data_IF_562422355636
#
_entry.id   IF_562422355636
#
_cell.length_a   1.000
_cell.length_b   1.000
_cell.length_c   1.000
_cell.angle_alpha   90.00
_cell.angle_beta   90.00
_cell.angle_gamma   90.00
#
_symmetry.space_group_name_H-M   'P 1'
#
loop_
_entity.id
_entity.type
_entity.pdbx_description
1 polymer ?
#
# COMPACT_ATOMS: atom_id res chain seq x y z
N UNK A 1 36.97 15.40 -4.62
CA UNK A 1 37.02 14.32 -3.25
C UNK A 1 35.57 13.73 -2.73
N UNK A 2 34.39 14.99 -3.24
CA UNK A 2 33.53 14.98 -2.78
C UNK A 2 32.04 13.54 -2.75
N UNK A 3 32.60 13.36 -4.03
CA UNK A 3 31.22 12.10 -4.70
C UNK A 3 31.90 10.31 -4.16
N UNK A 4 33.06 10.13 -3.22
CA UNK A 4 32.88 8.62 -2.76
C UNK A 4 32.07 9.07 -1.18
N UNK A 5 31.95 9.85 -0.40
CA UNK A 5 31.90 10.35 0.32
C UNK A 5 30.31 10.36 0.24
N UNK A 6 29.70 11.13 -1.36
CA UNK A 6 28.06 11.16 -1.02
C UNK A 6 27.54 9.51 -1.64
N UNK A 7 28.37 8.81 -2.42
CA UNK A 7 28.37 7.19 -2.43
C UNK A 7 28.42 6.53 -0.95
N UNK A 8 29.00 6.49 -0.14
CA UNK A 8 29.31 5.74 0.86
C UNK A 8 27.57 6.39 1.75
N UNK A 9 27.56 7.72 1.95
CA UNK A 9 26.56 7.70 2.65
C UNK A 9 25.17 7.41 2.12
N UNK A 10 24.79 7.26 1.00
CA UNK A 10 23.69 6.85 -0.23
C UNK A 10 23.25 5.53 0.35
N UNK A 11 24.57 4.24 0.20
CA UNK A 11 24.62 2.61 0.57
C UNK A 11 24.37 2.27 1.62
N UNK A 12 25.09 3.41 2.81
CA UNK A 12 24.39 3.25 4.22
C UNK A 12 22.71 3.45 4.97
N UNK A 13 22.88 4.46 3.87
CA UNK A 13 20.86 5.09 4.54
C UNK A 13 20.38 3.86 3.67
N UNK A 14 20.31 3.92 2.16
CA UNK A 14 19.61 2.25 2.07
C UNK A 14 19.55 1.02 2.82
N UNK A 15 20.73 0.77 3.52
CA UNK A 15 20.43 -0.48 3.79
C UNK A 15 20.23 -0.27 5.71
N UNK A 16 20.32 0.79 6.14
CA UNK A 16 19.41 0.84 7.10
C UNK A 16 18.30 0.72 7.36
N UNK A 17 17.48 1.36 6.15
CA UNK A 17 16.03 1.54 5.49
C UNK A 17 15.51 -0.26 5.31
N UNK A 18 16.35 -0.76 4.01
CA UNK A 18 15.97 -1.79 4.09
C UNK A 18 15.69 -3.09 5.08
N UNK A 19 16.67 -2.69 6.42
CA UNK A 19 16.45 -3.27 7.53
C UNK A 19 15.72 -3.11 8.50
N UNK A 20 14.77 -1.84 8.32
CA UNK A 20 13.80 -0.92 9.22
C UNK A 20 12.32 -1.67 8.66
N UNK A 21 12.67 -1.79 6.94
CA UNK A 21 11.26 -2.41 6.27
C UNK A 21 11.09 -4.18 6.82
N UNK A 22 12.62 -4.68 6.65
CA UNK A 22 12.28 -5.86 7.36
C UNK A 22 11.61 -6.12 8.71
N UNK A 23 12.25 -5.40 9.07
CA UNK A 23 11.72 -5.26 10.97
C UNK A 23 10.43 -5.03 11.05
N UNK A 24 9.66 -4.12 9.99
CA UNK A 24 8.47 -3.66 10.24
C UNK A 24 7.33 -4.65 9.63
N UNK A 25 7.87 -5.40 8.60
CA UNK A 25 7.27 -6.27 7.90
C UNK A 25 6.99 -7.73 8.99
N UNK A 26 8.04 -8.41 10.03
CA UNK A 26 8.47 -8.97 10.81
C UNK A 26 7.04 -8.62 11.66
N UNK A 27 7.42 -7.20 12.25
CA UNK A 27 5.76 -6.74 13.02
C UNK A 27 4.65 -7.16 12.47
N UNK A 28 4.81 -6.88 11.26
CA UNK A 28 2.82 -6.57 10.84
C UNK A 28 2.81 -8.32 10.56
N UNK A 29 3.70 -9.65 10.05
CA UNK A 29 3.28 -10.58 10.01
C UNK A 29 2.90 -11.17 11.29
N UNK A 30 3.71 -11.24 12.68
CA UNK A 30 3.25 -11.12 14.15
C UNK A 30 2.37 -10.79 14.74
N UNK A 31 1.80 -9.95 14.14
CA UNK A 31 0.64 -9.51 14.75
C UNK A 31 -0.48 -9.31 14.08
N UNK A 32 -0.43 -9.77 12.44
CA UNK A 32 -1.35 -10.78 12.03
C UNK A 32 -1.87 -12.11 12.49
N UNK A 33 -0.69 -12.87 12.49
CA UNK A 33 -0.72 -13.97 13.27
C UNK A 33 -1.14 -14.30 14.87
N UNK A 34 -1.00 -13.15 15.10
CA UNK A 34 -1.68 -13.46 17.02
C UNK A 34 -3.14 -12.90 17.08
N UNK A 35 -3.52 -11.70 15.84
CA UNK A 35 -5.07 -11.72 15.58
C UNK A 35 -5.74 -12.84 15.14
N UNK A 36 -4.83 -13.31 14.25
CA UNK A 36 -6.39 -15.10 13.80
C UNK A 36 -6.03 -16.01 14.89
N UNK A 37 -5.01 -16.26 15.38
CA UNK A 37 -5.37 -17.41 16.46
C UNK A 37 -5.91 -16.53 17.59
N UNK A 38 -6.17 -15.74 17.70
CA UNK A 38 -7.33 -15.52 18.84
C UNK A 38 -8.56 -14.58 18.03
N UNK A 39 -9.04 -14.97 17.25
CA UNK A 39 -9.84 -14.34 16.16
C UNK A 39 -11.42 -15.75 16.56
N UNK A 40 -12.73 -15.06 16.92
CA UNK A 40 -13.43 -15.88 17.25
C UNK A 40 -14.64 -15.71 16.42
N UNK A 41 -14.44 -14.51 15.83
CA UNK A 41 -15.70 -14.19 14.95
C UNK A 41 -15.64 -14.04 13.63
N UNK A 42 -14.37 -14.47 12.77
CA UNK A 42 -14.30 -14.36 11.37
C UNK A 42 -15.12 -15.34 10.40
N UNK A 43 -16.48 -15.04 9.97
CA UNK A 43 -16.96 -15.66 9.33
C UNK A 43 -16.41 -16.35 8.13
N UNK A 44 -15.90 -17.00 7.77
CA UNK A 44 -15.64 -17.59 6.46
C UNK A 44 -15.72 -18.60 5.72
N UNK A 45 -16.40 -18.71 4.54
CA UNK A 45 -17.41 -19.68 4.27
C UNK A 45 -16.59 -20.68 3.01
N UNK A 46 -15.44 -20.93 3.96
CA UNK A 46 -14.76 -22.48 3.14
C UNK A 46 -14.94 -23.36 2.86
N UNK A 47 -15.00 -23.92 1.88
CA UNK A 47 -15.30 -25.75 1.32
C UNK A 47 -14.03 -26.64 0.48
N UNK A 48 -14.15 -27.46 0.61
CA UNK A 48 -13.22 -28.59 0.11
C UNK A 48 -13.03 -28.23 -1.55
N UNK A 49 -14.26 -28.02 -1.99
CA UNK A 49 -14.22 -27.44 -3.28
C UNK A 49 -12.85 -25.95 -3.45
N UNK A 50 -13.60 -25.24 -2.52
CA UNK A 50 -12.05 -24.15 -2.70
C UNK A 50 -11.28 -24.42 -2.32
N UNK A 51 -10.80 -25.21 -1.69
CA UNK A 51 -9.37 -25.84 -1.22
C UNK A 51 -8.90 -26.66 -2.47
N UNK A 52 -9.88 -27.24 -3.28
CA UNK A 52 -9.07 -28.13 -4.07
C UNK A 52 -8.57 -27.07 -5.74
N UNK A 53 -9.77 -26.40 -5.80
CA UNK A 53 -9.34 -25.34 -6.64
C UNK A 53 -8.47 -24.21 -6.49
N UNK A 54 -7.92 -24.21 -5.33
CA UNK A 54 -6.74 -23.24 -5.15
C UNK A 54 -5.57 -23.94 -5.10
N UNK A 55 -5.23 -25.45 -5.03
CA UNK A 55 -4.40 -26.39 -4.47
C UNK A 55 -4.55 -26.21 -6.68
N UNK A 56 -5.19 -26.50 -7.13
CA UNK A 56 -4.88 -26.86 -8.90
C UNK A 56 -4.45 -25.54 -9.34
N UNK A 57 -4.64 -24.67 -8.98
CA UNK A 57 -4.59 -22.86 -9.37
C UNK A 57 -3.10 -22.75 -8.84
N UNK A 58 -2.50 -23.39 -7.39
CA UNK A 58 -1.30 -23.31 -7.42
C UNK A 58 -0.95 -22.15 -6.19
N UNK A 59 -2.72 -21.47 -5.76
CA UNK A 59 -2.66 -20.50 -4.80
C UNK A 59 -2.46 -21.23 -3.12
N UNK A 60 -2.54 -22.70 -3.03
CA UNK A 60 -2.21 -23.17 -1.92
C UNK A 60 -1.26 -24.36 -2.76
N UNK A 61 -0.15 -24.53 -1.17
CA UNK A 61 0.79 -25.14 -1.59
C UNK A 61 1.03 -25.98 -0.61
N UNK A 62 0.85 -27.50 -0.70
CA UNK A 62 0.87 -28.44 0.37
C UNK A 62 2.34 -29.40 0.99
N UNK A 63 2.83 -29.01 0.23
CA UNK A 63 4.19 -29.33 0.14
C UNK A 63 5.26 -28.47 0.58
N UNK A 64 5.10 -26.93 0.43
CA UNK A 64 5.37 -25.62 1.42
C UNK A 64 4.54 -25.30 2.28
N UNK A 65 5.53 -24.67 3.50
CA UNK A 65 5.29 -23.94 4.40
C UNK A 65 5.78 -22.62 4.57
N UNK A 66 5.30 -21.57 4.46
CA UNK A 66 3.57 -21.28 4.59
C UNK A 66 2.91 -21.53 3.23
N UNK A 67 1.80 -22.14 3.30
CA UNK A 67 1.11 -22.66 1.97
C UNK A 67 0.60 -22.13 1.18
N UNK A 68 0.18 -20.81 1.47
CA UNK A 68 -0.27 -19.36 0.75
C UNK A 68 0.71 -18.07 0.68
N UNK A 69 1.47 -18.35 -0.05
CA UNK A 69 2.10 -16.97 -0.26
C UNK A 69 3.35 -16.45 -1.60
N UNK A 70 3.48 -15.40 -2.13
CA UNK A 70 2.94 -14.95 -2.94
C UNK A 70 4.10 -14.92 -4.32
N UNK A 71 4.46 -16.23 -4.81
CA UNK A 71 5.20 -16.93 -5.87
C UNK A 71 4.53 -18.07 -6.93
N UNK A 72 3.37 -18.25 -6.29
CA UNK A 72 3.38 -19.71 -7.31
C UNK A 72 2.53 -18.89 -9.04
N UNK A 73 2.30 -17.26 -8.89
CA UNK A 73 1.62 -16.64 -10.02
C UNK A 73 3.07 -16.35 -10.73
N UNK A 74 2.91 -16.87 -11.42
CA UNK A 74 4.23 -16.55 -12.92
C UNK A 74 4.54 -15.39 -12.74
N UNK A 75 6.10 -15.55 -12.85
CA UNK A 75 6.77 -14.44 -12.66
C UNK A 75 6.16 -13.24 -14.27
N UNK A 76 5.64 -12.05 -13.44
CA UNK A 76 5.35 -11.03 -14.50
C UNK A 76 6.92 -10.38 -15.58
N UNK A 77 7.08 -11.31 -16.40
CA UNK A 77 7.95 -10.68 -17.14
C UNK A 77 8.47 -9.63 -17.63
N UNK A 78 7.24 -8.72 -17.45
CA UNK A 78 7.06 -7.32 -17.54
C UNK A 78 6.99 -6.32 -16.16
N UNK A 79 8.03 -6.15 -16.05
CA UNK A 79 8.77 -5.44 -14.64
C UNK A 79 10.12 -4.63 -15.07
N UNK A 80 9.82 -3.65 -15.54
CA UNK A 80 10.96 -2.08 -15.45
C UNK A 80 10.38 -1.31 -15.65
N UNK A 81 10.55 0.35 -15.40
CA UNK A 81 12.11 1.31 -15.71
C UNK A 81 12.65 1.18 -15.06
N UNK A 82 13.70 0.56 -14.40
CA UNK A 82 14.75 0.47 -13.47
C UNK A 82 14.85 -0.05 -11.82
N UNK A 83 14.26 -1.54 -12.69
CA UNK A 83 13.93 -2.11 -10.85
C UNK A 83 15.80 -2.40 -10.26
N UNK A 84 15.19 -2.49 -8.97
CA UNK A 84 16.93 -2.83 -8.15
C UNK A 84 15.96 -3.96 -6.89
N UNK A 85 15.76 -5.52 -7.77
CA UNK A 85 14.98 -6.33 -7.48
C UNK A 85 13.86 -6.49 -6.38
N UNK A 86 13.31 -6.91 -6.89
CA UNK A 86 12.24 -7.49 -6.10
C UNK A 86 12.05 -7.69 -4.63
N UNK A 87 11.48 -7.62 -3.28
CA UNK A 87 11.80 -7.84 -2.03
C UNK A 87 11.45 -9.10 -2.09
N UNK A 88 12.43 -10.07 -2.25
CA UNK A 88 12.30 -11.47 -2.11
C UNK A 88 11.80 -12.07 -0.25
N UNK A 89 10.35 -11.99 -0.54
CA UNK A 89 9.95 -11.64 0.68
C UNK A 89 9.33 -13.25 1.11
N UNK A 90 10.52 -14.06 1.63
CA UNK A 90 10.28 -14.78 2.36
C UNK A 90 10.17 -15.11 3.68
N UNK A 91 9.21 -14.05 3.71
CA UNK A 91 9.27 -13.90 5.30
C UNK A 91 7.75 -14.68 6.01
N UNK A 92 7.66 -15.52 5.44
CA UNK A 92 6.65 -16.73 6.41
C UNK A 92 5.93 -16.03 7.72
N UNK A 93 5.08 -16.37 8.29
CA UNK A 93 4.44 -16.18 9.63
C UNK A 93 5.30 -17.37 10.22
N UNK A 94 5.55 -18.33 9.61
CA UNK A 94 6.55 -19.35 10.47
C UNK A 94 7.63 -19.07 10.91
N UNK A 95 8.51 -18.49 10.26
CA UNK A 95 9.79 -17.67 10.73
C UNK A 95 9.36 -16.33 12.16
N UNK A 96 8.25 -16.48 12.72
CA UNK A 96 8.06 -15.41 13.13
C UNK A 96 7.09 -15.91 14.56
N UNK A 97 6.99 -17.20 14.00
CA UNK A 97 6.19 -18.25 15.23
C UNK A 97 6.75 -18.18 16.37
N UNK A 98 6.20 -18.07 17.49
CA UNK A 98 6.51 -18.57 18.70
C UNK A 98 5.83 -19.80 19.14
N UNK A 99 6.49 -20.86 20.10
CA UNK A 99 6.14 -21.55 20.47
C UNK A 99 4.77 -22.03 21.16
N UNK A 100 4.10 -20.47 21.68
CA UNK A 100 3.13 -20.65 22.28
C UNK A 100 1.95 -20.68 21.50
N UNK A 101 2.31 -19.85 20.42
CA UNK A 101 1.55 -19.48 19.01
C UNK A 101 1.31 -20.53 17.93
N UNK A 102 2.14 -21.53 18.41
CA UNK A 102 2.27 -22.43 17.58
C UNK A 102 1.73 -23.62 18.24
N UNK A 103 1.75 -23.76 19.45
CA UNK A 103 0.21 -25.06 20.20
C UNK A 103 -0.53 -24.59 19.79
N UNK A 104 -0.84 -22.86 20.00
CA UNK A 104 -2.22 -22.63 19.69
C UNK A 104 -2.81 -22.70 18.49
N UNK A 105 -1.83 -22.80 17.02
CA UNK A 105 -2.23 -22.83 15.74
C UNK A 105 -2.61 -24.67 15.86
N UNK A 106 -1.51 -26.04 16.20
CA UNK A 106 -2.45 -26.81 16.23
C UNK A 106 -3.29 -27.42 17.39
N UNK A 107 -3.82 -26.39 18.22
CA UNK A 107 -4.95 -26.93 19.31
C UNK A 107 -6.18 -26.22 18.02
N UNK A 108 -6.06 -24.77 17.41
CA UNK A 108 -7.01 -24.28 16.60
C UNK A 108 -7.44 -25.83 15.28
N UNK A 109 -6.40 -26.43 14.78
CA UNK A 109 -6.48 -27.74 13.80
C UNK A 109 -7.15 -28.93 14.24
N UNK A 110 -7.03 -28.93 15.77
CA UNK A 110 -7.26 -30.44 16.10
C UNK A 110 -8.82 -30.40 16.32
N UNK A 111 -9.63 -28.61 16.79
CA UNK A 111 -10.61 -28.90 17.16
C UNK A 111 -11.36 -28.21 15.62
N UNK A 112 -10.95 -28.06 14.87
CA UNK A 112 -11.16 -27.86 13.32
C UNK A 112 -11.34 -29.87 12.75
N UNK A 113 -10.71 -30.49 12.91
CA UNK A 113 -10.21 -31.81 12.41
C UNK A 113 -11.33 -32.10 12.79
N UNK A 114 -11.60 -32.44 14.72
CA UNK A 114 -12.44 -32.88 15.20
C UNK A 114 -14.25 -32.80 14.99
N UNK A 115 -14.39 -31.29 14.81
CA UNK A 115 -15.83 -30.90 13.99
C UNK A 115 -16.29 -31.67 13.01
N UNK A 116 -15.17 -31.83 11.92
CA UNK A 116 -14.92 -32.24 10.41
C UNK A 116 -15.53 -33.90 10.88
N UNK A 117 -14.92 -34.58 11.54
CA UNK A 117 -14.59 -36.30 11.70
C UNK A 117 -16.73 -36.23 12.64
N UNK A 118 -16.85 -35.30 13.38
CA UNK A 118 -17.77 -35.90 14.34
C UNK A 118 -19.08 -35.27 13.52
N UNK A 119 -19.38 -34.56 11.97
CA UNK A 119 -19.96 -34.01 11.20
C UNK A 119 -20.73 -35.17 10.09
N UNK A 120 -18.78 -36.10 9.43
CA UNK A 120 -19.02 -36.72 8.72
C UNK A 120 -17.66 -37.85 8.96
N UNK A 121 -18.22 -38.67 9.31
CA UNK A 121 -17.49 -40.12 9.71
C UNK A 121 -16.99 -40.42 8.82
N UNK A 122 -17.84 -40.65 7.30
CA UNK A 122 -17.48 -41.16 6.30
C UNK A 122 -16.06 -40.69 5.35
N UNK A 123 -16.00 -39.47 5.77
CA UNK A 123 -14.50 -38.58 4.99
C UNK A 123 -13.47 -39.07 5.26
N UNK A 124 -12.89 -39.02 3.73
CA UNK A 124 -11.25 -39.80 4.20
C UNK A 124 -10.46 -38.88 5.38
N UNK A 125 -9.68 -39.98 6.39
CA UNK A 125 -9.14 -38.77 7.21
C UNK A 125 -7.67 -37.81 6.66
N UNK A 126 -7.44 -38.56 5.78
CA UNK A 126 -5.65 -37.57 4.97
C UNK A 126 -6.66 -36.02 4.50
N UNK A 127 -7.47 -36.35 3.69
CA UNK A 127 -8.40 -35.34 3.64
C UNK A 127 -8.87 -34.31 4.25
N UNK A 128 -9.55 -34.71 5.22
CA UNK A 128 -9.83 -34.47 6.65
C UNK A 128 -9.31 -33.22 7.56
N UNK A 129 -7.62 -34.04 7.81
CA UNK A 129 -6.55 -33.16 8.09
C UNK A 129 -6.15 -32.61 7.34
N UNK A 130 -6.13 -32.51 5.86
CA UNK A 130 -5.09 -31.45 4.96
C UNK A 130 -6.85 -30.08 4.84
N UNK A 131 -7.59 -30.60 5.10
CA UNK A 131 -8.60 -29.45 4.93
C UNK A 131 -8.59 -28.78 6.12
N UNK A 132 -8.83 -29.28 7.40
CA UNK A 132 -8.37 -28.71 8.67
C UNK A 132 -7.15 -27.44 8.77
N UNK A 133 -6.04 -28.05 8.27
CA UNK A 133 -4.84 -27.24 8.44
C UNK A 133 -5.15 -26.39 6.54
N UNK A 134 -5.91 -26.08 5.77
CA UNK A 134 -6.43 -25.01 4.54
C UNK A 134 -7.13 -23.78 5.62
N UNK A 135 -7.81 -24.49 6.35
CA UNK A 135 -9.03 -23.27 6.82
C UNK A 135 -8.62 -22.53 7.82
N UNK A 136 -7.72 -23.10 8.87
CA UNK A 136 -6.41 -22.43 9.55
C UNK A 136 -5.84 -21.05 8.85
N UNK A 137 -5.05 -22.15 8.04
CA UNK A 137 -3.75 -21.63 6.80
C UNK A 137 -5.21 -20.17 6.44
N UNK A 138 -5.65 -20.68 5.89
CA UNK A 138 -6.96 -19.43 4.96
C UNK A 138 -7.15 -18.49 5.98
N UNK A 139 -7.13 -18.68 7.22
CA UNK A 139 -7.63 -17.70 8.14
C UNK A 139 -6.64 -16.96 8.27
N UNK A 140 -5.63 -17.57 8.77
CA UNK A 140 -4.20 -16.62 8.84
C UNK A 140 -4.16 -15.81 8.30
N UNK A 141 -4.52 -16.47 6.92
CA UNK A 141 -4.00 -15.33 5.38
C UNK A 141 -4.93 -14.66 5.54
N UNK A 142 -6.13 -14.34 5.53
CA UNK A 142 -7.24 -13.40 5.48
C UNK A 142 -6.60 -12.22 6.49
N UNK A 143 -6.16 -12.69 7.58
CA UNK A 143 -5.92 -11.73 8.86
C UNK A 143 -4.57 -10.77 8.11
N UNK A 144 -3.58 -11.35 7.74
CA UNK A 144 -2.56 -10.63 7.07
C UNK A 144 -2.73 -10.10 5.95
N UNK A 145 -3.95 -10.58 5.18
CA UNK A 145 -4.32 -9.36 3.83
C UNK A 145 -5.07 -8.82 4.45
N UNK A 146 -5.38 -8.01 5.66
CA UNK A 146 -5.90 -6.85 6.31
C UNK A 146 -5.22 -5.86 6.54
N UNK A 147 -3.88 -6.22 6.67
CA UNK A 147 -2.75 -5.05 6.37
C UNK A 147 -2.16 -4.96 5.53
N UNK A 148 -2.28 -5.71 4.28
CA UNK A 148 -1.23 -5.58 3.11
C UNK A 148 -2.18 -5.76 1.60
N UNK A 149 -3.39 -6.37 1.69
CA UNK A 149 -4.28 -5.80 0.84
C UNK A 149 -4.61 -4.98 0.24
N UNK A 150 -5.29 -4.86 -1.09
CA UNK A 150 -5.87 -3.40 -1.65
C UNK A 150 -6.14 -2.64 -0.91
N UNK A 151 -7.36 -2.91 -0.02
CA UNK A 151 -8.22 -2.14 0.72
C UNK A 151 -7.52 -1.36 1.90
N UNK A 152 -5.83 -1.64 1.86
CA UNK A 152 -5.01 -0.57 3.04
C UNK A 152 -4.58 0.76 2.04
N UNK A 153 -4.60 0.53 0.98
CA UNK A 153 -4.55 1.72 -0.01
C UNK A 153 -5.89 2.81 0.44
N UNK A 154 -7.05 2.47 0.30
CA UNK A 154 -8.24 3.00 0.45
C UNK A 154 -7.96 3.76 1.88
N UNK A 155 -8.17 5.19 1.82
CA UNK A 155 -8.43 6.16 3.16
C UNK A 155 -9.46 6.47 3.66
N UNK A 156 -10.87 5.72 3.01
CA UNK A 156 -12.09 6.32 3.57
C UNK A 156 -12.54 5.28 2.91
N UNK A 157 -14.27 5.41 3.03
CA UNK A 157 -15.33 4.57 2.58
C UNK A 157 -15.25 4.84 1.12
N UNK A 158 -15.36 6.21 0.68
CA UNK A 158 -15.34 6.49 -0.69
C UNK A 158 -14.14 5.98 -1.28
N UNK A 159 -12.93 6.40 -1.06
CA UNK A 159 -12.06 5.37 -1.65
C UNK A 159 -11.98 3.88 -2.10
N UNK A 160 -12.83 3.03 -1.02
CA UNK A 160 -12.84 1.70 -1.05
C UNK A 160 -14.56 1.46 -2.39
N UNK A 161 -15.34 2.45 -2.29
CA UNK A 161 -16.56 2.51 -2.94
C UNK A 161 -16.40 2.65 -4.75
N UNK A 162 -15.17 3.98 -4.41
CA UNK A 162 -14.29 4.02 -6.04
C UNK A 162 -13.44 2.31 -6.01
N UNK A 163 -12.89 2.72 -5.50
CA UNK A 163 -12.43 0.71 -5.82
C UNK A 163 -12.89 0.01 -6.17
N UNK A 164 -14.02 -0.64 -5.50
CA UNK A 164 -15.13 -1.44 -6.14
C UNK A 164 -15.78 -1.39 -7.50
N UNK A 165 -16.39 -0.03 -7.69
CA UNK A 165 -16.95 0.39 -8.98
C UNK A 165 -15.75 0.06 -10.01
N UNK A 166 -14.64 0.53 -9.97
CA UNK A 166 -13.34 0.21 -10.72
C UNK A 166 -13.30 -1.02 -10.73
N UNK A 167 -13.00 -2.15 -10.30
CA UNK A 167 -12.71 -3.82 -10.32
C UNK A 167 -14.48 -4.33 -11.04
N UNK A 168 -15.06 -3.38 -10.71
CA UNK A 168 -16.64 -4.41 -11.57
C UNK A 168 -16.58 -3.52 -13.24
N UNK A 169 -16.20 -2.73 -13.63
CA UNK A 169 -15.62 -2.00 -14.41
C UNK A 169 -14.75 -2.96 -15.32
N UNK A 170 -13.50 -3.16 -14.86
CA UNK A 170 -12.54 -4.27 -15.27
C UNK A 170 -12.79 -5.38 -15.50
N UNK A 171 -13.84 -5.86 -14.36
CA UNK A 171 -14.72 -7.14 -14.82
C UNK A 171 -15.60 -7.35 -16.13
N UNK A 172 -15.82 -6.33 -15.96
CA UNK A 172 -17.29 -5.83 -17.28
C UNK A 172 -16.11 -6.15 -18.91
N UNK A 173 -15.08 -5.35 -19.04
CA UNK A 173 -14.18 -5.18 -19.88
C UNK A 173 -13.38 -6.53 -20.11
N UNK A 174 -13.33 -7.64 -19.06
CA UNK A 174 -12.57 -8.58 -19.36
C UNK A 174 -13.64 -9.44 -19.80
N UNK A 175 -14.79 -9.77 -19.21
CA UNK A 175 -16.20 -10.09 -19.90
C UNK A 175 -16.12 -10.03 -21.48
N UNK A 176 -16.05 -8.32 -21.80
CA UNK A 176 -16.80 -8.02 -23.20
C UNK A 176 -15.21 -8.71 -24.04
N UNK A 177 -13.99 -8.40 -23.69
CA UNK A 177 -12.99 -8.96 -24.16
C UNK A 177 -13.10 -10.37 -24.55
N UNK A 178 -13.51 -11.20 -23.79
CA UNK A 178 -13.66 -12.85 -23.75
C UNK A 178 -15.20 -13.55 -24.63
N UNK A 179 -15.65 -12.44 -25.09
CA UNK A 179 -17.11 -12.68 -25.68
C UNK A 179 -16.94 -12.48 -27.12
N UNK A 180 -15.63 -12.13 -27.55
CA UNK A 180 -15.24 -11.99 -28.78
C UNK A 180 -16.44 -11.30 -30.43
N UNK A 181 -16.64 -10.28 -29.64
CA UNK A 181 -17.63 -8.67 -30.74
C UNK A 181 -18.87 -9.59 -31.27
N UNK A 182 -19.33 -10.63 -30.27
CA UNK A 182 -21.28 -10.81 -31.04
C UNK A 182 -21.74 -10.01 -29.99
N UNK A 183 -22.29 -8.66 -30.33
CA UNK A 183 -23.27 -8.21 -29.51
C UNK A 183 -23.51 -7.24 -28.40
N UNK A 184 -23.26 -6.06 -28.34
CA UNK A 184 -23.29 -4.92 -27.09
C UNK A 184 -24.63 -5.83 -26.25
N UNK A 185 -24.48 -7.01 -25.27
CA UNK A 185 -25.11 -7.09 -24.35
C UNK A 185 -24.92 -5.85 -23.10
N UNK A 186 -25.76 -4.48 -23.15
CA UNK A 186 -26.18 -3.24 -22.39
C UNK A 186 -25.53 -4.51 -20.97
N UNK A 187 -24.60 -4.28 -20.34
CA UNK A 187 -24.57 -4.64 -18.94
C UNK A 187 -25.24 -4.02 -17.85
N UNK A 188 -26.57 -4.40 -17.73
CA UNK A 188 -27.45 -3.95 -17.03
C UNK A 188 -26.76 -3.59 -15.58
N UNK A 189 -26.66 -2.69 -14.87
CA UNK A 189 -26.00 -1.94 -13.84
C UNK A 189 -26.55 -2.10 -12.95
N UNK A 190 -27.22 -3.57 -12.40
CA UNK A 190 -27.27 -3.70 -11.29
C UNK A 190 -26.04 -3.22 -10.32
N UNK A 191 -26.70 -2.50 -9.29
CA UNK A 191 -25.56 -1.95 -8.35
C UNK A 191 -25.31 -3.30 -7.61
N UNK A 192 -24.11 -4.00 -7.92
CA UNK A 192 -23.97 -5.60 -7.44
C UNK A 192 -23.21 -4.57 -5.46
N UNK A 193 -23.92 -5.26 -4.75
CA UNK A 193 -23.93 -4.89 -3.26
C UNK A 193 -22.17 -5.58 -2.96
N UNK A 194 -22.07 -6.40 -3.45
CA UNK A 194 -20.91 -7.70 -3.14
C UNK A 194 -19.85 -7.07 -4.69
N UNK A 195 -19.18 -8.02 -3.86
CA UNK A 195 -17.46 -7.59 -4.93
C UNK A 195 -17.66 -8.30 -6.47
N UNK A 196 -16.59 -8.23 -7.40
CA UNK A 196 -16.92 -9.04 -8.35
C UNK A 196 -16.28 -10.39 -8.46
N UNK A 197 -16.53 -11.81 -9.16
CA UNK A 197 -15.93 -12.41 -8.98
C UNK A 197 -15.39 -13.08 -7.37
N UNK A 198 -16.12 -12.75 -6.72
CA UNK A 198 -15.58 -13.06 -5.24
C UNK A 198 -16.61 -14.49 -4.72
N UNK A 199 -16.38 -15.44 -5.43
CA UNK A 199 -17.51 -16.63 -4.71
C UNK A 199 -17.02 -17.09 -3.43
N UNK A 200 -15.82 -17.07 -3.13
CA UNK A 200 -15.57 -17.64 -1.85
C UNK A 200 -15.65 -16.52 -0.25
N UNK A 201 -16.15 -14.97 -1.28
CA UNK A 201 -16.04 -14.14 0.10
C UNK A 201 -15.22 -13.47 0.83
N UNK A 202 -13.83 -13.67 0.09
CA UNK A 202 -12.44 -13.60 0.33
C UNK A 202 -12.24 -11.67 0.33
N UNK A 203 -13.15 -10.71 -0.85
CA UNK A 203 -13.37 -9.35 -0.52
C UNK A 203 -14.04 -9.15 0.34
N UNK A 204 -15.19 -9.97 0.19
CA UNK A 204 -16.41 -9.50 1.56
C UNK A 204 -15.74 -9.19 2.67
N UNK A 205 -15.01 -10.49 3.05
CA UNK A 205 -14.54 -10.66 4.66
C UNK A 205 -13.45 -9.60 4.70
N UNK A 206 -12.46 -9.12 3.62
CA UNK A 206 -11.63 -7.99 3.70
C UNK A 206 -12.04 -6.67 4.05
N UNK A 207 -13.27 -6.09 3.52
CA UNK A 207 -14.05 -5.53 3.87
C UNK A 207 -14.77 -5.34 5.01
N UNK A 208 -14.71 -6.64 5.82
CA UNK A 208 -15.22 -6.51 7.22
C UNK A 208 -14.24 -5.83 7.60
N UNK A 209 -13.04 -7.04 7.57
CA UNK A 209 -11.93 -6.68 8.47
C UNK A 209 -11.52 -5.37 8.55
N UNK A 210 -11.47 -4.47 7.26
CA UNK A 210 -11.06 -3.34 6.99
C UNK A 210 -11.96 -2.26 7.77
N UNK A 211 -13.78 -2.61 7.68
CA UNK A 211 -14.57 -1.83 8.58
C UNK A 211 -13.90 -1.33 9.89
N UNK A 212 -13.98 -2.75 11.10
CA UNK A 212 -13.53 -3.12 12.19
C UNK A 212 -12.46 -2.35 12.56
N UNK A 213 -11.29 -1.81 11.65
CA UNK A 213 -10.12 -0.92 11.90
C UNK A 213 -10.70 0.27 11.41
N UNK A 214 -11.61 0.59 11.00
CA UNK A 214 -12.00 2.26 10.39
C UNK A 214 -11.18 3.47 11.21
N UNK A 215 -11.49 3.16 12.64
CA UNK A 215 -11.25 3.85 13.78
C UNK A 215 -9.72 4.34 13.60
N UNK A 216 -8.59 3.16 13.86
CA UNK A 216 -7.51 2.83 13.97
C UNK A 216 -7.05 3.98 12.65
N UNK A 217 -7.52 3.65 11.58
CA UNK A 217 -7.15 4.08 10.11
C UNK A 217 -7.55 5.66 9.84
N UNK A 218 -8.83 6.08 9.91
CA UNK A 218 -8.91 7.65 10.41
C UNK A 218 -7.80 7.98 11.66
N UNK A 219 -7.28 8.27 13.04
CA UNK A 219 -6.99 8.33 13.19
C UNK A 219 -5.07 8.38 12.48
N UNK A 220 -4.68 7.04 11.85
CA UNK A 220 -3.43 7.19 11.11
C UNK A 220 -3.65 8.22 10.24
N UNK A 221 -4.33 8.60 9.30
CA UNK A 221 -4.57 9.54 8.22
C UNK A 221 -4.11 10.39 8.90
N UNK A 222 -4.85 10.77 10.27
CA UNK A 222 -4.97 12.63 10.38
C UNK A 222 -3.35 13.13 11.06
N UNK A 223 -2.81 11.72 11.54
CA UNK A 223 -1.71 11.84 12.06
C UNK A 223 -0.56 12.14 10.98
N UNK A 224 -1.04 10.95 10.09
CA UNK A 224 -0.06 11.60 8.59
C UNK A 224 -0.29 13.06 8.04
N UNK A 225 -1.63 13.06 7.68
CA UNK A 225 -2.22 14.75 7.20
C UNK A 225 -1.35 15.69 7.87
N UNK A 226 -1.12 15.04 9.37
CA UNK A 226 -0.06 16.28 10.44
C UNK A 226 0.96 16.09 10.07
N UNK A 227 1.65 15.03 9.90
CA UNK A 227 3.29 15.75 9.42
C UNK A 227 3.21 15.74 8.07
N UNK A 228 2.59 15.37 7.00
CA UNK A 228 2.66 16.28 6.16
C UNK A 228 2.30 17.30 6.33
N UNK A 229 1.77 18.17 6.93
CA UNK A 229 1.53 19.64 6.97
C UNK A 229 2.64 20.70 7.21
N UNK A 230 3.31 20.06 8.05
CA UNK A 230 5.01 20.54 8.43
C UNK A 230 5.70 20.56 7.49
N UNK A 231 5.30 19.13 7.05
CA UNK A 231 6.80 19.04 5.91
C UNK A 231 6.42 20.15 4.71
N UNK A 232 5.02 20.38 4.29
CA UNK A 232 4.35 21.16 3.34
C UNK A 232 4.78 23.04 3.67
N UNK A 233 5.03 22.81 4.93
CA UNK A 233 5.19 24.40 6.08
C UNK A 233 6.51 24.49 5.31
N UNK A 234 7.72 23.80 5.89
CA UNK A 234 8.56 23.58 5.82
C UNK A 234 9.22 23.87 4.29
N UNK A 235 8.91 23.15 3.46
CA UNK A 235 8.77 23.53 2.12
C UNK A 235 8.38 24.67 1.66
N UNK A 236 7.42 25.31 2.16
CA UNK A 236 6.99 26.73 1.86
C UNK A 236 7.92 27.52 2.10
N UNK A 237 8.76 27.73 3.11
CA UNK A 237 10.08 28.90 3.60
C UNK A 237 11.32 27.93 3.09
N UNK A 238 11.41 27.02 2.92
CA UNK A 238 12.60 26.75 1.85
C UNK A 238 12.36 27.76 0.22
N UNK A 239 10.89 27.48 -0.19
CA UNK A 239 11.17 28.29 -1.23
C UNK A 239 11.13 29.56 -1.05
N UNK A 240 10.57 30.02 0.00
CA UNK A 240 10.62 31.48 0.38
C UNK A 240 12.46 31.92 0.77
N UNK A 241 13.17 31.35 1.36
CA UNK A 241 14.30 31.65 1.46
C UNK A 241 15.52 31.09 0.00
N UNK A 242 14.80 30.42 -0.80
CA UNK A 242 15.85 30.57 -2.07
C UNK A 242 15.01 31.78 -2.68
N UNK A 243 13.67 31.95 -2.88
CA UNK A 243 13.41 33.32 -3.58
C UNK A 243 13.82 34.55 -3.06
N UNK A 244 14.20 35.00 -2.02
CA UNK A 244 14.34 35.87 -1.42
C UNK A 244 16.39 35.76 -1.57
N UNK A 245 16.75 34.77 -1.40
CA UNK A 245 18.62 35.02 -2.04
C UNK A 245 18.82 35.31 -2.93
N UNK A 246 17.47 34.48 -4.44
CA UNK A 246 17.95 35.24 -5.53
C UNK A 246 17.43 36.35 -6.30
N UNK A 247 16.58 37.13 -5.44
CA UNK A 247 15.82 38.53 -5.68
C UNK A 247 17.42 39.09 -4.97
N UNK A 248 17.91 38.74 -4.28
CA UNK A 248 19.02 39.32 -3.19
C UNK A 248 20.75 39.57 -4.18
N UNK A 249 20.38 38.43 -5.09
CA UNK A 249 21.63 38.43 -5.85
C UNK A 249 21.54 38.55 -7.88
N UNK A 250 22.23 39.15 -8.23
CA UNK A 250 21.69 40.21 -9.86
C UNK A 250 23.08 39.45 -10.69
N UNK A 251 22.74 38.89 -11.03
CA UNK A 251 23.44 38.30 -12.62
C UNK A 251 24.13 39.00 -13.40
N UNK A 252 25.16 39.73 -13.34
CA UNK A 252 25.46 40.61 -14.53
C UNK A 252 26.26 39.64 -15.66
N UNK A 253 26.22 39.81 -16.95
CA UNK A 253 26.82 40.32 -18.40
C UNK A 253 27.88 40.74 -18.47
N UNK A 254 29.35 41.00 -18.14
CA UNK A 254 30.66 41.68 -18.58
C UNK A 254 30.57 41.86 -20.21
N UNK A 255 30.76 42.94 -21.09
CA UNK A 255 31.07 42.96 -22.28
C UNK A 255 32.13 43.54 -22.59
N UNK A 256 33.17 43.17 -23.15
CA UNK A 256 34.58 44.27 -23.56
C UNK A 256 34.58 43.72 -24.88
N UNK A 257 34.40 45.06 -25.78
CA UNK A 257 34.81 45.07 -27.43
C UNK A 257 33.91 44.23 -28.36
N UNK A 258 32.33 43.98 -27.54
CA UNK A 258 31.25 43.27 -27.96
C UNK A 258 31.26 42.05 -27.67
N UNK A 259 32.30 41.18 -27.38
CA UNK A 259 32.26 39.85 -26.91
C UNK A 259 32.04 39.79 -25.17
N UNK A 260 31.25 38.59 -25.08
CA UNK A 260 31.28 37.96 -23.64
C UNK A 260 32.32 37.80 -22.88
N UNK A 261 32.75 38.48 -22.02
CA UNK A 261 33.82 37.95 -20.95
C UNK A 261 34.00 37.70 -19.98
N UNK A 262 32.70 37.74 -19.46
CA UNK A 262 32.24 36.82 -18.46
C UNK A 262 30.90 37.05 -17.69
N UNK A 263 30.39 36.02 -16.44
CA UNK A 263 29.28 36.31 -15.69
C UNK A 263 29.97 36.45 -14.29
N UNK A 264 28.86 37.46 -13.63
CA UNK A 264 29.47 37.88 -12.46
C UNK A 264 28.03 37.64 -11.53
N UNK A 265 27.69 37.26 -10.45
CA UNK A 265 27.08 37.43 -9.32
C UNK A 265 27.41 38.57 -8.63
N UNK A 266 26.36 39.74 -7.93
CA UNK A 266 26.70 40.32 -7.50
C UNK A 266 25.07 40.84 -6.17
N UNK A 267 25.99 40.70 -5.34
CA UNK A 267 24.37 40.94 -4.15
C UNK A 267 23.77 42.36 -4.28
N UNK A 268 22.58 42.16 -4.60
CA UNK A 268 21.44 43.91 -4.46
C UNK A 268 21.43 44.05 -3.33
N UNK A 269 22.25 45.38 -3.28
CA UNK A 269 21.80 46.33 -1.72
C UNK A 269 20.68 47.07 -2.35
N UNK A 270 19.11 46.63 -1.68
CA UNK A 270 18.41 47.59 -1.47
C UNK A 270 18.13 48.82 -0.80
N UNK A 271 18.63 50.11 -1.38
CA UNK A 271 18.61 51.12 -0.47
C UNK A 271 16.86 51.20 -0.35
N UNK A 272 16.83 51.57 1.03
CA UNK A 272 15.37 52.29 1.76
C UNK A 272 15.08 53.38 0.77
N UNK A 273 13.78 53.77 -0.09
CA UNK A 273 13.45 54.80 -0.83
C UNK A 273 13.79 55.58 0.11
N UNK A 274 14.36 56.56 -0.41
CA UNK A 274 14.61 58.22 0.59
C UNK A 274 13.26 58.60 0.68
N UNK A 275 12.24 58.90 1.48
CA UNK A 275 11.05 59.17 2.04
C UNK A 275 10.83 60.03 0.65
N UNK A 276 9.84 59.56 -0.24
CA UNK A 276 8.98 60.71 -0.99
C UNK A 276 8.62 61.54 -0.04
N UNK A 277 8.58 62.94 -0.26
CA UNK A 277 7.91 63.92 0.39
C UNK A 277 6.65 63.95 -0.09
N UNK A 278 5.30 63.65 0.54
CA UNK A 278 3.88 63.87 0.28
C UNK A 278 4.46 65.33 -0.62
N UNK A 279 3.95 65.77 -1.51
CA UNK A 279 3.62 66.89 -2.57
C UNK A 279 2.51 67.21 -2.07
N UNK A 280 2.51 68.16 -1.67
CA UNK A 280 1.49 69.23 -1.79
C UNK A 280 0.09 68.79 -2.16
N UNK A 281 -1.23 68.69 -1.50
CA UNK A 281 -2.44 68.46 -2.10
C UNK A 281 -2.39 70.12 -2.86
N UNK A 282 -2.85 70.03 -3.95
CA UNK A 282 -3.18 71.64 -4.43
C UNK A 282 -4.52 71.17 -4.44
N UNK A 283 -5.36 71.60 -3.62
CA UNK A 283 -6.67 72.14 -3.73
C UNK A 283 -7.24 72.72 -5.56
N UNK A 284 -7.55 72.41 -6.28
CA UNK A 284 -7.79 73.18 -7.72
C UNK A 284 -9.71 73.10 -7.44
N UNK A 285 -9.97 74.71 -7.43
CA UNK A 285 -11.38 75.10 -6.78
C UNK A 285 -11.53 75.57 -8.14
N UNK A 286 -13.35 75.48 -9.05
CA UNK A 286 -13.63 75.74 -9.86
C UNK A 286 -13.27 75.46 -10.99
N UNK A 287 -13.98 75.37 -12.12
CA UNK A 287 -15.47 75.40 -12.30
C UNK A 287 -16.38 74.25 -12.93
#
# INVERSE_FOLDING_TARGET
>A
MNFKKASHMATYNYHTQEKQWEEAEKVVVARALEEALNCRKCPLSITEATMKADIDQGNYITSSYPPFFPNANKRDENISPLDTNTPNNNLSHWKVINEAQRQQYYKIVEHSLDARLHEDASTDPDMAILFAHYQVDYHIRQHYLAYRGVLTLCRDASDMQTLRKWQWRMDMIDTIIASDGSHPVQPKVHRPTGWPKDENLEMLHQTHLWKKSWKVRQKRVEEVRARWAVIMEERRRQRERLLAKQASTLTVRLYFGGELCGLRELERKVYPAAGMRMGRTTQSSGF
#
